data_IF_596136051331
#
_entry.id   IF_596136051331
#
_cell.length_a   1.000
_cell.length_b   1.000
_cell.length_c   1.000
_cell.angle_alpha   90.00
_cell.angle_beta   90.00
_cell.angle_gamma   90.00
#
_symmetry.space_group_name_H-M   'P 1'
#
loop_
_entity.id
_entity.type
_entity.pdbx_description
1 polymer ?
#
# COMPACT_ATOMS: atom_id res chain seq x y z
N UNK A 1 5.87 0.72 21.66
CA UNK A 1 7.33 -0.02 21.82
C UNK A 1 7.05 -1.86 21.54
N UNK A 2 7.97 -2.49 20.94
CA UNK A 2 7.91 -3.98 20.56
C UNK A 2 8.39 -4.01 22.05
N UNK A 3 8.41 -5.55 22.34
CA UNK A 3 8.98 -6.34 23.75
C UNK A 3 10.24 -6.77 22.85
N UNK A 4 10.95 -7.58 24.09
CA UNK A 4 12.60 -7.87 24.10
C UNK A 4 12.39 -8.96 23.32
N UNK A 5 10.90 -9.98 22.79
CA UNK A 5 10.71 -11.16 21.90
C UNK A 5 10.45 -11.26 20.96
N UNK A 6 9.90 -9.89 20.73
CA UNK A 6 9.24 -8.98 19.33
C UNK A 6 10.91 -8.97 18.91
N UNK A 7 11.58 -7.80 19.29
CA UNK A 7 12.94 -7.85 18.73
C UNK A 7 13.73 -8.90 18.42
N UNK A 8 13.85 -9.85 19.33
CA UNK A 8 14.53 -11.58 18.59
C UNK A 8 14.03 -11.56 18.00
N UNK A 9 12.70 -12.09 17.48
CA UNK A 9 12.46 -12.43 16.86
C UNK A 9 11.95 -12.12 15.24
N UNK A 10 11.86 -10.40 15.24
CA UNK A 10 12.19 -9.67 14.38
C UNK A 10 13.68 -10.54 13.85
N UNK A 11 14.95 -10.48 14.40
CA UNK A 11 16.45 -10.32 14.30
C UNK A 11 16.81 -11.64 13.55
N UNK A 12 15.77 -12.78 14.11
CA UNK A 12 15.86 -13.77 14.15
C UNK A 12 15.10 -14.19 12.41
N UNK A 13 14.31 -13.60 12.27
CA UNK A 13 13.51 -13.91 10.74
C UNK A 13 13.49 -13.14 10.02
N UNK A 14 14.51 -11.71 10.37
CA UNK A 14 14.32 -10.71 9.22
C UNK A 14 13.20 -10.22 9.25
N UNK A 15 11.96 -9.67 9.47
CA UNK A 15 10.86 -9.67 9.52
C UNK A 15 9.68 -9.51 11.38
N UNK A 16 8.74 -8.78 11.19
CA UNK A 16 7.92 -9.13 12.05
C UNK A 16 6.17 -9.04 11.39
N UNK A 17 5.27 -9.65 12.09
CA UNK A 17 4.33 -9.28 11.45
C UNK A 17 2.73 -8.58 12.55
N UNK A 18 2.82 -7.15 12.13
CA UNK A 18 2.06 -6.24 13.09
C UNK A 18 0.27 -6.57 12.88
N UNK A 19 0.17 -6.92 13.71
CA UNK A 19 -1.60 -7.16 13.32
C UNK A 19 -2.46 -6.08 13.62
N UNK A 20 -3.61 -5.63 13.07
CA UNK A 20 -4.25 -4.38 12.94
C UNK A 20 -3.27 -2.97 12.56
N UNK A 21 -1.96 -2.77 12.04
CA UNK A 21 -1.47 -1.97 11.95
C UNK A 21 -2.19 -0.89 11.33
N UNK A 22 -3.20 -0.72 10.88
CA UNK A 22 -4.71 0.07 10.18
C UNK A 22 -5.80 0.11 10.90
N UNK A 23 -5.90 0.84 10.65
CA UNK A 23 -7.25 1.08 11.04
C UNK A 23 -8.45 0.51 10.29
N UNK A 24 -9.55 -0.31 10.57
CA UNK A 24 -10.52 -0.94 9.97
C UNK A 24 -11.20 -0.12 8.88
N UNK A 25 -11.36 0.98 9.22
CA UNK A 25 -11.95 2.14 8.22
C UNK A 25 -11.56 2.58 7.21
N UNK A 26 -10.26 3.04 8.16
CA UNK A 26 -8.87 3.55 7.03
C UNK A 26 -8.66 2.42 5.92
N UNK A 27 -8.38 1.54 6.37
CA UNK A 27 -8.70 0.25 5.55
C UNK A 27 -9.67 0.04 4.47
N UNK A 28 -10.99 0.02 4.94
CA UNK A 28 -11.95 0.25 4.26
C UNK A 28 -12.15 1.73 3.08
N UNK A 29 -11.68 2.32 3.48
CA UNK A 29 -11.50 3.49 2.48
C UNK A 29 -10.60 3.60 1.50
N UNK A 30 -9.09 3.34 1.90
CA UNK A 30 -8.37 3.09 0.80
C UNK A 30 -9.06 1.88 -0.18
N UNK A 31 -9.73 0.88 0.10
CA UNK A 31 -10.22 -0.53 -0.82
C UNK A 31 -11.25 0.16 -1.87
N UNK A 32 -11.86 1.23 -1.14
CA UNK A 32 -13.49 2.14 -1.32
C UNK A 32 -12.75 2.65 -2.91
N UNK A 33 -11.49 3.58 -2.57
CA UNK A 33 -11.15 4.28 -3.65
C UNK A 33 -10.36 3.58 -5.09
N UNK A 34 -9.78 2.24 -4.53
CA UNK A 34 -9.30 1.30 -5.50
C UNK A 34 -10.43 0.72 -6.44
N UNK A 35 -11.69 0.41 -5.51
CA UNK A 35 -13.24 -0.13 -6.37
C UNK A 35 -13.26 0.88 -6.86
N UNK A 36 -13.34 2.23 -6.92
CA UNK A 36 -13.71 3.29 -7.76
C UNK A 36 -12.89 3.64 -9.15
N UNK A 37 -11.91 3.28 -9.09
CA UNK A 37 -10.71 3.51 -9.96
C UNK A 37 -11.76 3.33 -11.54
N UNK A 38 -11.72 3.62 -12.59
CA UNK A 38 -11.82 3.48 -13.72
C UNK A 38 -10.68 2.29 -14.13
N UNK A 39 -11.04 2.09 -15.66
CA UNK A 39 -9.90 1.01 -16.22
C UNK A 39 -9.11 1.66 -16.27
N UNK A 40 -7.71 1.76 -15.84
CA UNK A 40 -6.22 2.50 -16.16
C UNK A 40 -5.14 1.91 -17.02
N UNK A 41 -4.64 2.51 -18.08
CA UNK A 41 -3.73 1.83 -19.16
C UNK A 41 -1.74 1.61 -18.19
N UNK A 42 -1.42 1.15 -19.04
CA UNK A 42 0.32 1.23 -18.91
C UNK A 42 0.40 2.88 -19.43
N UNK A 43 1.65 3.39 -18.24
CA UNK A 43 2.27 4.73 -18.58
C UNK A 43 0.90 5.54 -18.83
N UNK A 44 0.15 5.70 -17.87
CA UNK A 44 -1.13 6.52 -17.89
C UNK A 44 -0.55 6.74 -16.34
N UNK A 45 -1.14 8.48 -16.37
CA UNK A 45 -1.35 8.96 -15.20
C UNK A 45 -2.50 9.25 -14.65
N UNK A 46 -3.05 8.93 -12.99
CA UNK A 46 -3.75 9.12 -12.61
C UNK A 46 -3.77 9.79 -11.53
N UNK A 47 -4.22 11.84 -11.75
CA UNK A 47 -3.81 12.21 -10.95
C UNK A 47 -2.13 12.38 -11.05
N UNK A 48 -1.44 12.14 -9.67
CA UNK A 48 -0.42 12.54 -9.18
C UNK A 48 -0.28 10.62 -9.02
N UNK A 49 -0.46 9.61 -9.28
CA UNK A 49 -0.57 7.76 -9.39
C UNK A 49 0.00 7.96 -10.91
N UNK A 50 1.13 6.82 -10.72
CA UNK A 50 1.71 6.29 -12.10
C UNK A 50 1.30 4.89 -12.49
N UNK A 51 0.35 4.76 -13.67
CA UNK A 51 0.41 3.26 -13.39
C UNK A 51 1.67 2.30 -14.19
N UNK A 52 1.96 1.63 -13.96
CA UNK A 52 3.59 1.00 -14.29
C UNK A 52 3.42 -0.60 -14.97
N UNK A 53 4.34 -0.94 -14.92
CA UNK A 53 4.72 -2.54 -15.59
C UNK A 53 6.03 -3.10 -15.18
N UNK A 54 6.47 -3.64 -14.06
CA UNK A 54 7.77 -4.23 -14.02
C UNK A 54 8.46 -5.19 -15.40
N UNK A 55 7.34 -6.63 -15.14
CA UNK A 55 7.61 -7.45 -16.06
C UNK A 55 6.50 -8.18 -16.58
N UNK A 56 5.51 -7.87 -17.42
CA UNK A 56 4.67 -8.71 -17.75
C UNK A 56 3.30 -8.61 -17.63
N UNK A 57 2.56 -9.63 -16.84
CA UNK A 57 1.28 -9.87 -16.62
C UNK A 57 1.61 -9.71 -14.87
N UNK A 58 1.70 -8.51 -14.16
CA UNK A 58 1.96 -8.55 -12.78
C UNK A 58 0.65 -8.13 -12.31
N UNK A 59 -0.35 -7.61 -12.84
CA UNK A 59 -1.17 -6.78 -12.56
C UNK A 59 -1.21 -5.57 -13.10
N UNK A 60 -1.88 -4.85 -12.16
CA UNK A 60 -2.19 -3.35 -12.25
C UNK A 60 -0.81 -2.71 -11.15
N UNK A 61 0.00 -1.82 -11.47
CA UNK A 61 1.31 -1.61 -10.46
C UNK A 61 0.83 0.18 -10.52
N UNK A 62 -0.02 0.38 -8.83
CA UNK A 62 0.55 2.15 -9.18
C UNK A 62 1.44 2.73 -8.28
N UNK A 63 2.18 3.63 -8.71
CA UNK A 63 2.95 3.94 -8.43
C UNK A 63 2.61 5.42 -7.84
N UNK A 64 3.95 6.20 -6.97
CA UNK A 64 3.15 7.30 -5.97
C UNK A 64 2.00 7.06 -5.24
N UNK A 65 1.47 6.02 -4.49
CA UNK A 65 0.02 5.96 -4.58
C UNK A 65 -0.02 6.75 -3.06
N UNK A 66 1.07 6.87 -2.46
CA UNK A 66 0.92 8.38 -1.42
C UNK A 66 0.49 9.81 -1.78
N UNK A 67 0.61 9.75 -3.08
CA UNK A 67 0.28 10.94 -3.65
C UNK A 67 -0.96 11.01 -4.17
N UNK A 68 -1.82 9.95 -3.99
CA UNK A 68 -3.07 9.36 -4.40
C UNK A 68 -4.00 10.06 -3.45
N UNK A 69 -3.35 11.22 -2.54
CA UNK A 69 -4.34 11.89 -1.79
C UNK A 69 -4.18 11.63 0.02
N UNK A 70 -5.15 12.21 0.67
CA UNK A 70 -4.92 12.18 2.27
C UNK A 70 -4.63 10.79 3.05
N UNK A 71 -5.58 10.16 2.12
CA UNK A 71 -5.92 8.38 2.12
C UNK A 71 -4.70 7.63 2.39
N UNK A 72 -4.08 8.02 1.65
CA UNK A 72 -2.94 7.31 1.29
C UNK A 72 -1.41 7.67 2.32
N UNK A 73 -1.27 9.20 2.13
CA UNK A 73 -0.71 10.39 2.91
C UNK A 73 -0.25 9.50 4.67
N UNK A 74 -1.22 8.95 4.93
CA UNK A 74 -1.63 8.44 6.61
C UNK A 74 -0.42 6.85 6.83
N UNK A 75 -0.30 6.18 5.65
CA UNK A 75 0.53 5.11 5.88
C UNK A 75 2.24 5.99 6.01
N UNK A 76 2.46 7.48 5.75
CA UNK A 76 3.73 7.55 6.57
C UNK A 76 3.77 8.36 7.85
#
# INVERSE_FOLDING_TARGET
MPTPMEEYLFDLHGYTIIKGAIDPDHLRAMNDFLDALPPLHIDQWYGNIDVHTYSGIDGTNLQNIIEGGEIFERLI
#
